data_IF_367900389050
#
_entry.id   IF_367900389050
#
_cell.length_a   1.000
_cell.length_b   1.000
_cell.length_c   1.000
_cell.angle_alpha   90.00
_cell.angle_beta   90.00
_cell.angle_gamma   90.00
#
_symmetry.space_group_name_H-M   'P 1'
#
loop_
_entity.id
_entity.type
_entity.pdbx_description
1 polymer ?
#
# COMPACT_ATOMS: atom_id res chain seq x y z
N UNK A 1 -25.69 -15.77 12.80
CA UNK A 1 -25.05 -16.75 11.80
C UNK A 1 -24.54 -15.46 11.36
N UNK A 2 -22.54 -15.45 11.72
CA UNK A 2 -21.69 -14.25 11.45
C UNK A 2 -21.75 -15.03 9.50
N UNK A 3 -22.04 -13.89 8.73
CA UNK A 3 -21.51 -13.78 7.51
C UNK A 3 -20.56 -13.26 7.48
N UNK A 4 -19.44 -14.06 7.39
CA UNK A 4 -17.94 -13.46 7.16
C UNK A 4 -18.22 -13.39 5.59
N UNK A 5 -17.85 -11.88 5.75
CA UNK A 5 -17.67 -11.53 3.95
C UNK A 5 -16.63 -11.93 2.91
N UNK A 6 -16.43 -12.51 2.67
CA UNK A 6 -15.15 -13.08 1.93
C UNK A 6 -15.07 -12.36 0.24
N UNK A 7 -13.96 -11.61 0.85
CA UNK A 7 -13.31 -10.82 -0.81
C UNK A 7 -12.61 -11.92 -1.81
N UNK A 8 -12.81 -12.29 -2.97
CA UNK A 8 -12.54 -12.84 -3.78
C UNK A 8 -11.31 -11.58 -4.75
N UNK A 9 -10.32 -11.64 -4.64
CA UNK A 9 -9.58 -10.78 -5.65
C UNK A 9 -8.74 -11.20 -5.76
N UNK A 10 -8.27 -10.47 -7.45
CA UNK A 10 -6.93 -11.02 -8.44
C UNK A 10 -6.16 -9.67 -8.08
N UNK A 11 -5.05 -9.99 -7.86
CA UNK A 11 -3.69 -8.96 -7.55
C UNK A 11 -2.27 -9.89 -8.35
N UNK A 12 -1.75 -8.80 -9.14
CA UNK A 12 -0.78 -9.33 -10.26
C UNK A 12 -0.77 -11.22 -11.01
N UNK A 13 -2.17 -11.55 -11.37
CA UNK A 13 -2.56 -12.99 -11.79
C UNK A 13 -3.13 -13.96 -10.26
N UNK A 14 -2.46 -13.35 -9.54
CA UNK A 14 -3.14 -14.19 -8.25
C UNK A 14 -4.10 -14.12 -7.86
N UNK A 15 -5.10 -15.08 -7.54
CA UNK A 15 -6.01 -15.36 -6.82
C UNK A 15 -6.39 -15.15 -5.70
N UNK A 16 -6.43 -14.36 -4.54
CA UNK A 16 -7.00 -14.06 -3.21
C UNK A 16 -8.27 -14.24 -2.97
N UNK A 17 -8.54 -14.74 -1.20
CA UNK A 17 -9.28 -14.57 -0.70
C UNK A 17 -9.03 -13.89 0.62
N UNK A 18 -10.09 -12.80 0.83
CA UNK A 18 -9.55 -11.73 2.12
C UNK A 18 -10.76 -12.24 2.98
N UNK A 19 -10.63 -12.18 4.06
CA UNK A 19 -11.93 -12.09 5.06
C UNK A 19 -12.12 -10.59 5.32
N UNK A 20 -12.88 -9.57 5.32
CA UNK A 20 -12.83 -8.23 5.87
C UNK A 20 -14.73 -9.03 6.98
N UNK A 21 -13.58 -7.62 8.39
CA UNK A 21 -14.28 -7.68 9.21
C UNK A 21 -15.75 -6.99 9.14
N UNK A 22 -15.34 -6.09 8.08
CA UNK A 22 -16.67 -4.99 8.10
C UNK A 22 -17.03 -4.71 6.67
N UNK A 23 -17.88 -3.61 5.92
CA UNK A 23 -18.08 -3.36 4.78
C UNK A 23 -16.94 -3.63 3.92
N UNK A 24 -16.90 -4.49 2.96
CA UNK A 24 -16.29 -4.85 1.77
C UNK A 24 -15.80 -3.66 0.72
N UNK A 25 -16.63 -2.51 0.69
CA UNK A 25 -16.73 -1.35 0.02
C UNK A 25 -15.14 -0.34 0.05
N UNK A 26 -14.67 -0.67 1.22
CA UNK A 26 -13.26 0.31 1.44
C UNK A 26 -12.40 -0.90 0.71
N UNK A 27 -12.49 -2.13 1.34
CA UNK A 27 -11.38 -2.99 0.92
C UNK A 27 -11.12 -3.11 -0.45
N UNK A 28 -12.61 -3.36 -1.10
CA UNK A 28 -12.26 -3.12 -2.78
C UNK A 28 -11.61 -2.17 -3.31
N UNK A 29 -12.04 -0.56 -2.63
CA UNK A 29 -10.69 0.68 -3.09
C UNK A 29 -9.74 0.32 -3.15
N UNK A 30 -9.20 -0.20 -1.41
CA UNK A 30 -7.74 -0.34 -1.70
C UNK A 30 -7.35 -1.16 -2.66
N UNK A 31 -7.65 -2.53 -3.10
CA UNK A 31 -7.63 -3.54 -4.15
C UNK A 31 -7.67 -2.68 -5.15
N UNK A 32 -8.59 -2.19 -5.75
CA UNK A 32 -8.47 -1.44 -6.90
C UNK A 32 -7.44 -0.19 -7.15
N UNK A 33 -7.10 0.63 -6.03
CA UNK A 33 -6.23 1.42 -6.54
C UNK A 33 -4.61 0.83 -6.41
N UNK A 34 -4.71 -0.58 -5.82
CA UNK A 34 -3.30 -1.00 -6.04
C UNK A 34 -3.16 -1.84 -7.46
N UNK A 35 -3.73 -2.17 -7.77
CA UNK A 35 -4.22 -2.53 -9.17
C UNK A 35 -3.48 -1.66 -10.28
N UNK A 36 -4.20 -0.27 -10.06
CA UNK A 36 -4.42 0.46 -11.05
C UNK A 36 -2.61 1.02 -10.45
N UNK A 37 -2.43 1.20 -9.47
CA UNK A 37 -0.67 1.55 -9.49
C UNK A 37 0.30 0.34 -10.22
N UNK A 38 -0.12 -1.05 -9.95
CA UNK A 38 0.87 -1.58 -11.01
C UNK A 38 0.88 -1.65 -11.81
N UNK A 39 -0.34 -1.30 -12.50
CA UNK A 39 -0.39 -1.44 -14.43
C UNK A 39 0.13 -0.13 -14.45
N UNK A 40 0.05 1.16 -13.80
CA UNK A 40 0.94 2.88 -13.98
C UNK A 40 2.27 2.20 -14.07
N UNK A 41 2.82 1.14 -13.13
CA UNK A 41 3.67 0.84 -12.86
C UNK A 41 4.62 -0.08 -14.01
N UNK A 42 4.18 -0.72 -14.43
CA UNK A 42 4.03 -1.78 -15.88
C UNK A 42 4.78 -0.22 -16.96
N UNK A 43 3.70 0.13 -17.00
CA UNK A 43 3.88 0.85 -18.16
C UNK A 43 5.16 1.78 -18.02
N UNK A 44 5.76 2.09 -16.54
CA UNK A 44 6.73 2.71 -16.93
C UNK A 44 7.60 2.24 -17.13
N UNK A 45 8.04 0.92 -16.38
CA UNK A 45 8.93 0.05 -16.28
C UNK A 45 8.57 -1.44 -17.11
N UNK A 46 8.57 -1.18 -18.44
CA UNK A 46 8.56 -2.52 -19.10
C UNK A 46 9.72 -3.25 -18.95
N UNK A 47 8.93 -4.77 -18.91
CA UNK A 47 9.80 -5.90 -18.75
C UNK A 47 10.59 -6.44 -17.40
N UNK A 48 10.07 -5.85 -16.55
CA UNK A 48 10.71 -6.04 -14.54
C UNK A 48 9.71 -7.54 -14.55
N UNK A 49 9.87 -8.61 -14.15
CA UNK A 49 9.20 -9.14 -13.04
C UNK A 49 8.21 -8.75 -12.33
N UNK A 50 7.50 -10.11 -11.68
CA UNK A 50 5.98 -9.64 -11.26
C UNK A 50 6.60 -9.06 -9.69
N UNK A 51 7.73 -9.53 -9.14
CA UNK A 51 8.18 -9.06 -7.47
C UNK A 51 8.79 -7.98 -8.06
N UNK A 52 9.40 -7.22 -8.84
CA UNK A 52 10.23 -6.10 -8.76
C UNK A 52 9.21 -5.23 -9.09
N UNK A 53 7.73 -5.39 -9.61
CA UNK A 53 6.54 -4.43 -10.14
C UNK A 53 5.70 -4.24 -8.71
N UNK A 54 5.84 -5.56 -8.12
CA UNK A 54 4.84 -5.28 -6.77
C UNK A 54 5.75 -4.64 -5.97
N UNK A 55 7.13 -4.54 -5.31
CA UNK A 55 8.08 -3.75 -4.73
C UNK A 55 7.82 -1.98 -5.13
N UNK A 56 8.07 -2.14 -6.53
CA UNK A 56 8.16 -0.59 -6.83
C UNK A 56 6.51 0.14 -7.01
N UNK A 57 5.78 -0.98 -7.15
CA UNK A 57 4.61 -0.83 -7.05
C UNK A 57 3.88 0.26 -5.56
N UNK A 58 4.63 -0.75 -4.37
CA UNK A 58 4.15 -0.30 -2.88
C UNK A 58 5.11 1.12 -2.74
N UNK A 59 6.40 1.64 -3.21
CA UNK A 59 7.15 2.22 -2.71
C UNK A 59 6.46 3.63 -3.85
N UNK A 60 5.56 3.30 -4.80
CA UNK A 60 4.61 4.78 -5.19
C UNK A 60 3.91 4.56 -4.85
N UNK A 61 2.57 3.99 -3.91
CA UNK A 61 2.04 4.01 -3.08
C UNK A 61 2.29 4.65 -1.77
N UNK A 62 3.44 4.49 -0.99
CA UNK A 62 4.00 4.80 -0.04
C UNK A 62 4.29 6.66 -0.14
N UNK A 63 4.97 6.73 -1.08
CA UNK A 63 5.80 8.23 -1.62
C UNK A 63 4.35 9.00 -2.11
N UNK A 64 3.25 8.20 -2.49
CA UNK A 64 2.28 9.18 -2.93
C UNK A 64 1.19 9.50 -1.91
N UNK A 65 1.49 8.81 -0.46
CA UNK A 65 0.97 9.01 0.55
C UNK A 65 1.37 10.16 1.39
N UNK A 66 2.68 9.60 1.39
CA UNK A 66 3.56 10.94 1.99
C UNK A 66 3.63 12.14 1.60
N UNK A 67 3.40 12.67 0.07
CA UNK A 67 2.95 13.66 -0.59
C UNK A 67 1.70 14.44 -0.74
N UNK A 68 0.48 13.05 -0.37
CA UNK A 68 -0.69 13.86 0.21
C UNK A 68 -1.26 14.36 0.86
N UNK A 69 -0.10 13.69 2.34
CA UNK A 69 -0.11 14.05 3.68
C UNK A 69 0.65 15.23 3.82
N UNK A 70 1.35 15.29 3.41
CA UNK A 70 2.81 17.00 3.63
C UNK A 70 1.83 18.05 2.71
N UNK A 71 1.32 17.62 2.14
CA UNK A 71 0.23 18.68 1.13
C UNK A 71 -0.54 19.10 1.49
N UNK A 72 -1.83 18.46 2.47
CA UNK A 72 -2.70 18.40 3.24
C UNK A 72 -2.27 19.24 4.58
N UNK A 73 -1.23 19.13 4.87
CA UNK A 73 -0.76 19.65 6.25
C UNK A 73 -0.09 21.16 6.09
N UNK A 74 0.26 21.31 4.48
CA UNK A 74 0.81 23.06 4.00
C UNK A 74 -0.45 23.48 3.76
N UNK A 75 -1.53 22.86 2.84
CA UNK A 75 -2.44 23.76 3.19
C UNK A 75 -3.59 24.21 4.73
N UNK A 76 -3.37 22.88 5.16
CA UNK A 76 -3.51 23.51 7.06
C UNK A 76 -2.44 24.50 7.65
N UNK A 77 -1.63 24.76 6.91
CA UNK A 77 -0.49 25.29 7.91
C UNK A 77 -0.99 26.92 8.31
N UNK A 78 -2.20 27.19 8.22
CA UNK A 78 -2.91 28.45 9.24
C UNK A 78 -3.25 28.27 10.55
N UNK A 79 -2.98 26.60 10.60
CA UNK A 79 -3.73 27.01 12.24
C UNK A 79 -3.02 25.47 12.75
N UNK A 80 -2.26 25.50 13.64
CA UNK A 80 -1.41 24.53 14.96
C UNK A 80 -0.84 23.57 14.64
N UNK A 81 1.00 23.71 14.86
CA UNK A 81 1.73 22.53 14.67
C UNK A 81 1.07 21.55 15.97
N UNK A 82 1.94 20.17 15.96
CA UNK A 82 2.53 19.20 16.63
C UNK A 82 1.29 18.16 17.64
N UNK A 83 1.64 17.19 16.92
CA UNK A 83 2.03 15.67 18.21
C UNK A 83 1.55 14.34 17.84
N UNK A 84 0.86 14.31 16.72
CA UNK A 84 0.88 12.91 16.12
C UNK A 84 1.87 12.70 14.89
N UNK A 85 2.88 13.48 14.37
CA UNK A 85 3.42 13.31 13.41
C UNK A 85 4.30 12.00 13.77
N UNK A 86 4.86 12.19 14.83
CA UNK A 86 5.83 11.34 15.34
C UNK A 86 5.52 10.23 14.74
N UNK A 87 4.50 9.44 15.44
CA UNK A 87 3.81 8.11 15.17
C UNK A 87 3.67 7.19 14.64
N UNK A 88 3.25 8.32 13.35
CA UNK A 88 3.01 7.55 11.75
C UNK A 88 3.95 7.37 11.26
N UNK A 89 5.17 8.22 11.29
CA UNK A 89 6.48 8.49 10.59
C UNK A 89 7.10 7.14 10.79
N UNK A 90 7.37 6.61 12.46
CA UNK A 90 7.93 5.37 12.49
C UNK A 90 6.56 4.01 12.31
N UNK A 91 5.78 4.41 12.20
CA UNK A 91 4.65 3.26 11.83
C UNK A 91 4.82 3.00 10.42
N UNK A 92 5.58 3.81 9.31
CA UNK A 92 5.71 3.31 8.22
C UNK A 92 7.51 3.09 8.10
N UNK A 93 7.97 3.66 9.34
CA UNK A 93 9.22 2.78 8.82
C UNK A 93 9.44 1.43 9.30
N UNK A 94 8.39 0.90 10.38
CA UNK A 94 8.08 -0.27 10.79
C UNK A 94 7.22 -0.78 9.43
N UNK A 95 7.11 -0.51 8.82
CA UNK A 95 6.17 -1.37 7.75
C UNK A 95 6.86 -1.37 6.92
N UNK A 96 8.25 0.04 6.00
CA UNK A 96 9.41 -0.74 5.46
C UNK A 96 10.72 -1.80 5.71
N UNK A 97 10.61 -1.28 7.15
CA UNK A 97 11.81 -2.80 7.21
C UNK A 97 11.19 -3.84 7.18
N UNK A 98 9.43 -4.29 7.43
CA UNK A 98 9.18 -5.49 7.02
C UNK A 98 9.34 -5.95 5.89
N UNK A 99 8.84 -5.13 5.17
CA UNK A 99 8.99 -5.06 3.77
C UNK A 99 10.19 -5.59 3.16
N UNK A 100 11.54 -4.54 3.62
CA UNK A 100 12.64 -5.17 3.38
C UNK A 100 13.31 -6.40 4.05
N UNK A 101 12.74 -6.66 5.17
CA UNK A 101 13.13 -8.14 5.36
C UNK A 101 12.57 -9.34 4.89
N UNK A 102 11.37 -9.38 4.16
CA UNK A 102 10.35 -10.07 3.74
C UNK A 102 11.37 -10.37 2.27
N UNK A 103 12.16 -8.92 1.74
CA UNK A 103 12.52 -8.98 0.53
C UNK A 103 14.10 -9.69 0.40
N UNK A 104 14.65 -9.89 1.69
CA UNK A 104 16.25 -9.92 2.07
C UNK A 104 15.87 -11.86 2.44
N UNK A 105 14.97 -12.52 3.01
CA UNK A 105 14.68 -13.83 3.63
C UNK A 105 14.31 -14.29 2.05
N UNK A 106 13.83 -13.82 1.17
CA UNK A 106 13.35 -14.23 -0.24
C UNK A 106 14.54 -14.60 -1.29
N UNK A 107 15.52 -13.76 -1.33
CA UNK A 107 16.74 -13.41 -1.65
C UNK A 107 17.47 -14.61 -1.41
N UNK A 108 17.76 -14.82 0.03
CA UNK A 108 18.90 -15.85 0.45
C UNK A 108 18.55 -17.42 0.53
N UNK A 109 17.55 -17.46 -0.33
CA UNK A 109 17.09 -18.55 -0.42
C UNK A 109 16.92 -19.79 -0.70
#
# INVERSE_FOLDING_TARGET
>A
MDKDDLLKVNILGINLTLKTADDPTQLKQVIWFLNKKIEETREKHKSVDQLKLSILSSIYIVDELINLKNNQFRNRGNETEDIETLDIQEEIDRAFQRVIQVLDDMVNV
#
